data_IF_981608236756
#
_entry.id   IF_981608236756
#
_cell.length_a   1.000
_cell.length_b   1.000
_cell.length_c   1.000
_cell.angle_alpha   90.00
_cell.angle_beta   90.00
_cell.angle_gamma   90.00
#
_symmetry.space_group_name_H-M   'P 1'
#
loop_
_entity.id
_entity.type
_entity.pdbx_description
1 polymer ?
#
# COMPACT_ATOMS: atom_id res chain seq x y z
N UNK A 1 -14.51 11.10 5.76
CA UNK A 1 -13.34 10.12 5.30
C UNK A 1 -12.26 9.31 6.40
N UNK A 2 -12.46 8.41 6.39
CA UNK A 2 -11.90 6.94 6.89
C UNK A 2 -11.42 6.05 5.77
N UNK A 3 -10.02 6.53 5.43
CA UNK A 3 -9.43 5.83 3.76
C UNK A 3 -8.71 5.16 4.50
N UNK A 4 -8.81 4.03 5.22
CA UNK A 4 -8.11 3.07 5.78
C UNK A 4 -8.10 2.79 7.68
N UNK A 5 -8.78 2.59 8.53
CA UNK A 5 -9.14 2.43 9.88
C UNK A 5 -7.89 1.22 10.12
N UNK A 6 -6.63 1.57 9.97
CA UNK A 6 -5.54 0.52 10.41
C UNK A 6 -4.09 1.44 10.77
N UNK A 7 -3.84 0.19 11.72
CA UNK A 7 -2.22 0.44 12.35
C UNK A 7 -1.36 0.05 11.18
N UNK A 8 -0.12 0.79 10.99
CA UNK A 8 1.09 0.43 10.18
C UNK A 8 2.72 0.73 10.74
N UNK A 9 3.36 0.33 10.31
CA UNK A 9 4.48 0.43 10.70
C UNK A 9 5.92 0.85 9.17
N UNK A 10 6.79 2.02 9.93
CA UNK A 10 7.90 1.95 8.96
C UNK A 10 9.07 1.12 9.14
N UNK A 11 9.29 -0.02 8.44
CA UNK A 11 10.09 -0.93 8.02
C UNK A 11 11.04 -1.03 7.02
N UNK A 12 12.42 -0.86 7.68
CA UNK A 12 13.58 -1.23 6.46
C UNK A 12 13.58 -2.85 5.48
N UNK A 13 13.16 -3.11 4.38
CA UNK A 13 13.32 -4.41 4.17
C UNK A 13 14.59 -4.79 2.79
N UNK A 14 15.16 -5.57 3.49
CA UNK A 14 16.41 -5.70 2.73
C UNK A 14 16.64 -5.78 1.05
N UNK A 15 15.56 -5.71 0.64
CA UNK A 15 15.29 -5.90 -0.94
C UNK A 15 14.84 -5.08 -1.69
N UNK A 16 13.62 -3.87 -0.77
CA UNK A 16 12.69 -3.23 -1.16
C UNK A 16 13.16 -1.47 -0.53
N UNK A 17 14.03 -1.50 0.61
CA UNK A 17 14.35 -0.82 1.09
C UNK A 17 13.21 0.26 2.01
N UNK A 18 13.07 1.09 2.19
CA UNK A 18 11.81 1.77 3.04
C UNK A 18 10.56 1.45 2.95
N UNK A 19 10.01 0.80 3.64
CA UNK A 19 8.58 0.25 3.70
C UNK A 19 7.50 0.56 4.43
N UNK A 20 6.23 0.79 4.02
CA UNK A 20 5.35 1.23 4.88
C UNK A 20 4.19 -0.51 4.90
N UNK A 21 4.12 -0.73 6.24
CA UNK A 21 3.49 -2.43 6.69
C UNK A 21 2.29 -1.60 6.69
N UNK A 22 0.87 -2.63 6.52
CA UNK A 22 -0.48 -1.80 7.04
C UNK A 22 -0.57 -3.23 7.79
N UNK A 23 -1.53 -3.13 9.17
CA UNK A 23 -2.23 -4.24 9.45
C UNK A 23 -3.65 -4.83 8.44
N UNK A 24 -3.63 -6.00 8.58
CA UNK A 24 -4.72 -6.68 7.70
C UNK A 24 -4.63 -6.50 6.67
N UNK A 25 -5.12 -6.91 5.62
CA UNK A 25 -5.67 -6.95 4.01
C UNK A 25 -6.18 -5.65 3.66
N UNK A 26 -5.50 -4.97 3.13
CA UNK A 26 -5.60 -3.47 2.73
C UNK A 26 -5.23 -3.41 1.16
N UNK A 27 -4.82 -4.30 0.75
CA UNK A 27 -4.71 -4.13 -0.84
C UNK A 27 -4.93 -3.94 -1.61
N UNK A 28 -6.53 -4.00 -1.97
CA UNK A 28 -7.52 -2.78 -3.07
C UNK A 28 -7.45 -1.17 -2.42
N UNK A 29 -8.03 -1.25 -1.45
CA UNK A 29 -7.89 -0.04 -0.57
C UNK A 29 -6.90 1.04 -1.08
N UNK A 30 -5.40 0.50 -0.61
CA UNK A 30 -4.10 1.32 -0.79
C UNK A 30 -3.88 1.38 -2.75
N UNK A 31 -4.45 0.09 -3.19
CA UNK A 31 -4.27 0.23 -4.59
C UNK A 31 -4.98 1.41 -5.06
N UNK A 32 -6.09 1.78 -4.74
CA UNK A 32 -7.02 3.00 -5.20
C UNK A 32 -6.14 3.96 -4.72
N UNK A 33 -5.88 4.07 -3.49
CA UNK A 33 -5.72 5.35 -3.50
C UNK A 33 -4.36 5.40 -3.61
N UNK A 34 -3.45 4.70 -3.94
CA UNK A 34 -2.48 5.13 -5.03
C UNK A 34 -2.39 5.81 -6.40
N UNK A 35 -3.35 5.05 -6.60
CA UNK A 35 -3.98 5.94 -7.90
C UNK A 35 -4.73 6.78 -7.98
N UNK A 36 -5.52 6.98 -7.24
CA UNK A 36 -6.60 8.67 -6.93
C UNK A 36 -5.73 9.81 -6.35
N UNK A 37 -5.03 9.48 -5.70
CA UNK A 37 -4.01 10.59 -5.54
C UNK A 37 -2.77 10.74 -6.54
N UNK A 38 -2.47 9.28 -7.51
CA UNK A 38 -1.73 10.16 -8.74
C UNK A 38 -0.04 9.38 -8.41
N UNK A 39 0.21 9.35 -6.84
CA UNK A 39 1.43 8.86 -6.36
C UNK A 39 1.63 7.71 -7.20
N UNK A 40 1.13 7.13 -8.08
CA UNK A 40 1.77 5.70 -8.94
C UNK A 40 0.40 5.73 -10.26
N UNK A 41 0.88 5.11 -11.22
CA UNK A 41 -0.04 4.91 -12.55
C UNK A 41 -0.38 3.65 -12.56
N UNK A 42 -1.69 3.32 -12.77
CA UNK A 42 -2.40 1.82 -12.45
C UNK A 42 -1.88 0.80 -12.59
N UNK A 43 -0.86 0.84 -14.35
CA UNK A 43 -0.18 -0.52 -14.74
C UNK A 43 1.19 -0.82 -13.69
N UNK A 44 1.73 0.31 -13.19
CA UNK A 44 2.67 -0.40 -12.16
C UNK A 44 2.36 -0.89 -10.82
N UNK A 45 1.14 -0.54 -10.37
CA UNK A 45 0.43 -1.45 -9.15
C UNK A 45 0.49 -2.72 -9.72
N UNK A 46 1.10 -3.61 -8.64
CA UNK A 46 1.17 -5.34 -8.67
C UNK A 46 0.66 -5.42 -7.63
N UNK A 47 0.01 -6.17 -7.27
CA UNK A 47 -1.11 -6.86 -5.86
C UNK A 47 -0.50 -8.45 -6.06
N UNK A 48 0.01 -8.74 -4.76
CA UNK A 48 0.34 -10.04 -4.36
C UNK A 48 -0.86 -10.44 -3.36
N UNK A 49 -0.97 -12.08 -3.55
CA UNK A 49 -1.50 -12.89 -2.63
C UNK A 49 -2.87 -13.42 -2.42
N UNK A 50 -3.45 -13.74 -2.37
CA UNK A 50 -5.28 -14.41 -2.97
C UNK A 50 -5.91 -13.51 -1.77
#
# INVERSE_FOLDING_TARGET
>A
MEQCSCNGRLVNDPQFGKVIELFGDQRRTVSSFLVQEGIVKKKHVKIHGF
#
